data_IF_545764958947
#
_entry.id   IF_545764958947
#
_cell.length_a   1.000
_cell.length_b   1.000
_cell.length_c   1.000
_cell.angle_alpha   90.00
_cell.angle_beta   90.00
_cell.angle_gamma   90.00
#
_symmetry.space_group_name_H-M   'P 1'
#
loop_
_entity.id
_entity.type
_entity.pdbx_description
1 polymer ?
#
# COMPACT_ATOMS: atom_id res chain seq x y z
N UNK A 1 -3.29 19.21 20.31
CA UNK A 1 -3.72 19.57 18.52
C UNK A 1 -4.89 18.11 18.61
N UNK A 2 -5.80 18.54 17.97
CA UNK A 2 -7.01 17.56 18.01
C UNK A 2 -6.36 16.45 16.99
N UNK A 3 -6.54 15.40 17.42
CA UNK A 3 -6.78 13.75 16.59
C UNK A 3 -7.78 13.67 16.05
N UNK A 4 -7.82 14.63 14.61
CA UNK A 4 -8.67 14.13 13.73
C UNK A 4 -8.12 12.42 12.89
N UNK A 5 -9.07 11.85 14.01
CA UNK A 5 -9.48 10.45 13.21
C UNK A 5 -10.15 10.69 11.55
N UNK A 6 -9.15 9.92 10.93
CA UNK A 6 -9.51 9.92 9.29
C UNK A 6 -10.83 8.80 9.33
N UNK A 7 -11.82 9.42 8.52
CA UNK A 7 -13.10 8.44 8.47
C UNK A 7 -12.39 6.86 7.23
N UNK A 8 -12.92 5.98 7.98
CA UNK A 8 -13.10 4.72 7.49
C UNK A 8 -12.68 4.45 5.81
N UNK A 9 -13.60 5.08 5.14
CA UNK A 9 -13.33 5.46 3.63
C UNK A 9 -11.93 5.98 3.48
N UNK A 10 -11.46 6.93 3.93
CA UNK A 10 -10.28 7.87 3.73
C UNK A 10 -8.98 6.38 4.44
N UNK A 11 -9.60 6.25 5.18
CA UNK A 11 -8.52 4.51 5.87
C UNK A 11 -8.23 3.68 4.86
N UNK A 12 -9.63 2.97 4.33
CA UNK A 12 -9.37 2.26 3.48
C UNK A 12 -8.98 2.50 1.84
N UNK A 13 -8.83 3.97 1.14
CA UNK A 13 -8.50 4.11 0.07
C UNK A 13 -6.97 4.48 0.26
N UNK A 14 -6.02 4.56 1.69
CA UNK A 14 -5.11 4.50 1.83
C UNK A 14 -4.41 3.22 2.02
N UNK A 15 -5.14 2.35 2.50
CA UNK A 15 -4.77 0.69 2.45
C UNK A 15 -4.43 0.33 1.22
N UNK A 16 -5.96 0.79 0.97
CA UNK A 16 -5.67 0.01 -0.99
C UNK A 16 -4.50 0.26 -1.65
N UNK A 17 -4.46 1.54 -1.78
CA UNK A 17 -2.68 2.15 -2.54
C UNK A 17 -1.29 1.17 -1.81
N UNK A 18 -1.58 1.23 -0.18
CA UNK A 18 -0.15 0.79 0.29
C UNK A 18 -0.37 -1.00 0.19
N UNK A 19 -1.37 -1.56 0.04
CA UNK A 19 -1.06 -3.18 -0.17
C UNK A 19 -1.28 -3.50 -1.98
N UNK A 20 -1.70 -2.01 -2.92
CA UNK A 20 -1.38 -2.53 -4.15
C UNK A 20 0.06 -2.28 -4.47
N UNK A 21 0.46 -1.37 -3.99
CA UNK A 21 1.88 -0.93 -4.09
C UNK A 21 2.84 -2.16 -4.04
N UNK A 22 2.32 -2.58 -2.25
CA UNK A 22 2.82 -3.47 -1.50
C UNK A 22 3.20 -4.96 -2.21
N UNK A 23 2.19 -5.29 -3.25
CA UNK A 23 2.06 -6.19 -3.76
C UNK A 23 3.00 -6.34 -5.10
N UNK A 24 2.81 -4.97 -5.53
CA UNK A 24 3.30 -4.49 -6.74
C UNK A 24 4.99 -5.07 -7.02
N UNK A 25 5.82 -4.20 -5.28
CA UNK A 25 6.91 -4.74 -5.35
C UNK A 25 8.01 -5.76 -5.10
N UNK A 26 6.67 -6.77 -5.03
CA UNK A 26 7.37 -7.96 -4.68
C UNK A 26 7.89 -8.46 -5.99
N UNK A 27 9.59 -9.20 -5.70
CA UNK A 27 10.53 -9.80 -6.82
C UNK A 27 10.81 -11.20 -6.97
N UNK A 28 10.47 -11.59 -5.70
CA UNK A 28 11.17 -13.61 -5.29
C UNK A 28 9.57 -14.13 -5.88
N UNK A 29 8.28 -13.80 -6.90
CA UNK A 29 7.01 -14.24 -7.24
C UNK A 29 7.60 -14.67 -9.03
N UNK A 30 6.88 -15.56 -9.48
CA UNK A 30 7.01 -15.93 -10.81
C UNK A 30 6.04 -15.74 -11.35
N UNK A 31 5.78 -14.93 -12.65
CA UNK A 31 6.79 -13.74 -12.99
C UNK A 31 6.74 -12.81 -12.13
N UNK A 32 8.03 -12.29 -12.17
CA UNK A 32 8.67 -11.39 -11.01
C UNK A 32 7.85 -10.05 -11.27
N UNK A 33 7.04 -9.60 -10.20
CA UNK A 33 6.96 -7.78 -10.37
C UNK A 33 7.77 -6.83 -10.63
N UNK A 34 7.91 -5.60 -9.86
CA UNK A 34 8.71 -4.80 -9.69
C UNK A 34 10.00 -4.99 -9.32
N UNK A 35 10.25 -5.93 -8.34
CA UNK A 35 11.48 -6.43 -7.63
C UNK A 35 12.01 -5.51 -7.26
N UNK A 36 10.84 -4.52 -6.17
CA UNK A 36 11.45 -3.41 -5.12
C UNK A 36 11.79 -4.31 -4.12
N UNK A 37 11.01 -5.52 -3.50
CA UNK A 37 11.58 -6.18 -2.41
C UNK A 37 12.06 -7.24 -3.02
N UNK A 38 12.64 -8.35 -1.95
CA UNK A 38 12.75 -9.36 -1.74
C UNK A 38 11.93 -10.38 -1.16
N UNK A 39 10.74 -10.61 -1.42
CA UNK A 39 9.41 -11.28 -1.19
C UNK A 39 8.96 -12.01 -2.20
N UNK A 40 7.71 -13.06 -1.91
CA UNK A 40 6.88 -13.75 -2.50
C UNK A 40 5.52 -13.71 -1.10
N UNK A 41 5.16 -13.34 -0.37
CA UNK A 41 4.28 -13.51 0.51
C UNK A 41 3.14 -13.37 -0.19
N UNK A 42 2.77 -12.61 -1.14
CA UNK A 42 1.33 -13.11 -1.94
C UNK A 42 1.52 -14.26 -2.93
N UNK A 43 2.43 -14.58 -3.57
CA UNK A 43 2.48 -15.47 -4.30
C UNK A 43 2.07 -17.20 -4.39
N UNK A 44 1.27 -17.28 -4.81
CA UNK A 44 0.44 -18.69 -4.42
C UNK A 44 0.83 -19.69 -4.45
N UNK A 45 2.24 -20.22 -4.98
CA UNK A 45 3.24 -21.35 -4.78
C UNK A 45 4.37 -20.70 -3.63
N UNK A 46 4.49 -19.46 -3.20
CA UNK A 46 5.17 -19.33 -2.27
C UNK A 46 4.77 -18.85 -1.12
N UNK A 47 5.08 -17.66 -0.57
CA UNK A 47 4.22 -17.19 0.91
C UNK A 47 3.09 -17.48 0.44
N UNK A 48 2.07 -17.54 0.01
CA UNK A 48 0.70 -17.72 0.22
C UNK A 48 0.32 -18.94 0.20
N UNK A 49 0.98 -19.76 -0.16
CA UNK A 49 0.64 -21.19 0.29
C UNK A 49 1.10 -21.44 1.68
N UNK A 50 2.44 -20.71 2.36
CA UNK A 50 2.53 -20.93 3.48
C UNK A 50 1.60 -20.13 4.55
N UNK A 51 0.98 -19.19 4.17
CA UNK A 51 -0.27 -18.35 5.02
C UNK A 51 -1.08 -19.26 4.72
N UNK A 52 -1.30 -19.58 3.67
CA UNK A 52 -2.73 -20.71 3.61
C UNK A 52 -2.80 -21.85 4.30
N UNK A 53 -1.66 -22.36 4.94
CA UNK A 53 -1.36 -23.44 5.63
C UNK A 53 -1.52 -23.36 6.89
N UNK A 54 -1.43 -21.78 7.53
CA UNK A 54 -0.86 -21.10 8.82
C UNK A 54 -2.29 -20.96 9.49
N UNK A 55 -2.83 -20.25 8.20
CA UNK A 55 -4.20 -19.34 8.79
C UNK A 55 -5.26 -19.29 7.93
N UNK A 56 -5.62 -20.36 7.54
CA UNK A 56 -6.48 -20.33 6.00
C UNK A 56 -7.33 -19.74 6.23
N UNK A 57 -8.40 -18.81 7.09
CA UNK A 57 -9.56 -18.21 6.91
C UNK A 57 -9.23 -16.87 7.12
N UNK A 58 -7.76 -16.45 6.87
CA UNK A 58 -7.30 -14.61 6.69
C UNK A 58 -5.79 -15.05 6.06
N UNK A 59 -5.59 -16.01 4.97
CA UNK A 59 -4.71 -16.11 4.68
C UNK A 59 -4.07 -14.80 3.37
N UNK A 60 -5.25 -14.62 2.61
CA UNK A 60 -5.26 -13.22 1.77
C UNK A 60 -4.82 -12.44 2.44
N UNK A 61 -5.67 -11.70 3.79
CA UNK A 61 -4.73 -10.75 4.64
C UNK A 61 -3.63 -10.73 5.01
N UNK A 62 -3.32 -11.59 5.80
CA UNK A 62 -2.27 -11.88 6.36
C UNK A 62 -1.17 -12.17 5.37
N UNK A 63 -1.07 -12.57 4.14
CA UNK A 63 0.04 -12.47 2.58
C UNK A 63 0.00 -11.00 2.12
N UNK A 64 -1.17 -10.17 2.07
CA UNK A 64 -0.83 -8.79 1.71
C UNK A 64 -0.24 -7.93 3.13
N UNK A 65 -0.69 -7.74 4.38
CA UNK A 65 0.37 -7.61 5.29
C UNK A 65 1.21 -7.84 5.50
N UNK A 66 1.72 -9.28 4.98
CA UNK A 66 3.19 -9.31 4.78
C UNK A 66 4.11 -8.71 3.60
N UNK A 67 3.59 -8.43 2.45
CA UNK A 67 4.22 -7.90 1.68
C UNK A 67 3.84 -6.22 1.86
N UNK A 68 2.84 -5.87 2.50
CA UNK A 68 2.91 -4.09 3.08
C UNK A 68 4.26 -3.61 3.74
N UNK A 69 4.19 -4.87 4.93
CA UNK A 69 5.24 -5.29 5.73
C UNK A 69 7.04 -5.20 5.34
N UNK A 70 6.99 -5.24 4.13
CA UNK A 70 7.89 -5.82 3.41
C UNK A 70 8.42 -3.94 2.74
N UNK A 71 7.30 -3.44 1.99
CA UNK A 71 7.23 -1.96 1.74
C UNK A 71 7.55 -1.04 2.73
N UNK A 72 6.89 -1.41 3.71
CA UNK A 72 7.42 -0.35 5.35
C UNK A 72 8.77 -0.29 5.67
N UNK A 73 9.81 -2.00 5.46
CA UNK A 73 10.76 -2.18 6.23
C UNK A 73 11.27 -1.12 4.68
N UNK A 74 10.94 -1.28 3.45
CA UNK A 74 11.80 -0.90 2.37
C UNK A 74 11.49 0.49 2.42
N UNK A 75 10.48 1.62 2.62
CA UNK A 75 10.34 2.92 2.73
C UNK A 75 11.14 3.68 4.18
N UNK A 76 10.86 2.62 5.34
CA UNK A 76 11.88 2.97 6.32
C UNK A 76 13.11 2.94 6.10
N UNK A 77 14.03 2.54 5.37
CA UNK A 77 15.51 2.42 4.92
C UNK A 77 15.67 3.64 4.47
N UNK A 78 14.90 3.55 3.11
CA UNK A 78 14.84 5.26 2.29
C UNK A 78 14.92 6.16 2.71
N UNK A 79 14.23 6.04 4.41
CA UNK A 79 13.92 7.60 4.81
C UNK A 79 14.64 7.96 5.63
N UNK A 80 15.81 6.63 6.19
CA UNK A 80 16.59 6.81 7.34
C UNK A 80 17.63 7.75 6.77
N UNK A 81 17.82 7.56 5.18
CA UNK A 81 18.87 8.13 4.50
C UNK A 81 18.41 9.90 4.06
N UNK A 82 17.62 10.62 4.22
CA UNK A 82 16.84 11.36 4.41
C UNK A 82 17.52 12.51 5.89
N UNK A 83 17.93 14.33 5.36
CA UNK A 83 18.28 14.59 6.70
C UNK A 83 17.00 14.60 7.61
N UNK A 84 15.97 15.16 8.06
CA UNK A 84 14.92 14.84 8.30
C UNK A 84 13.60 13.18 8.31
N UNK A 85 14.04 12.34 9.06
CA UNK A 85 12.89 11.35 8.53
C UNK A 85 11.95 11.32 9.14
N UNK A 86 11.69 12.28 9.97
CA UNK A 86 10.33 12.19 10.93
C UNK A 86 9.64 13.70 10.41
N UNK A 87 10.15 14.86 9.91
CA UNK A 87 10.30 15.75 9.14
C UNK A 87 9.46 15.34 7.66
N UNK A 88 8.97 14.59 7.47
CA UNK A 88 8.16 13.85 5.70
C UNK A 88 6.78 13.20 6.20
N UNK A 89 6.25 12.83 4.92
CA UNK A 89 5.00 12.13 4.95
C UNK A 89 5.25 11.17 3.80
N UNK A 90 5.56 9.72 3.62
CA UNK A 90 5.42 8.64 2.46
C UNK A 90 4.20 7.86 2.47
N UNK A 91 3.72 7.04 1.52
CA UNK A 91 2.95 6.06 1.56
C UNK A 91 2.58 5.35 3.00
N UNK A 92 3.72 5.37 3.07
CA UNK A 92 4.18 4.36 4.28
C UNK A 92 4.48 4.20 5.73
N UNK A 93 4.39 5.93 5.55
CA UNK A 93 4.74 6.39 6.97
C UNK A 93 4.02 7.82 6.92
N UNK A 94 3.06 7.63 7.69
CA UNK A 94 2.12 9.00 7.48
C UNK A 94 2.41 9.69 9.18
N UNK A 95 2.87 9.30 10.26
CA UNK A 95 2.77 9.38 11.65
C UNK A 95 2.53 8.54 12.35
N UNK A 96 2.26 8.43 13.99
CA UNK A 96 1.92 7.87 15.20
C UNK A 96 -0.04 7.69 14.56
N UNK A 97 -0.24 8.83 14.57
CA UNK A 97 -1.80 8.87 14.96
C UNK A 97 -2.72 8.15 14.01
N UNK A 98 -1.92 8.26 12.62
CA UNK A 98 -2.94 7.99 11.63
C UNK A 98 -2.13 6.41 11.14
N UNK A 99 -0.55 6.18 11.40
CA UNK A 99 -0.77 5.12 11.23
C UNK A 99 -0.97 4.02 12.40
N UNK A 100 -1.54 3.92 13.46
CA UNK A 100 -2.47 3.19 14.54
C UNK A 100 -3.22 3.33 13.78
N UNK A 101 -4.54 3.98 13.62
CA UNK A 101 -5.82 4.25 12.89
C UNK A 101 -5.65 3.20 11.61
N UNK A 102 -5.02 3.17 10.79
CA UNK A 102 -4.58 1.98 9.39
C UNK A 102 -4.48 0.74 10.12
N UNK A 103 -3.48 0.45 11.18
CA UNK A 103 -3.38 -0.83 11.82
C UNK A 103 -4.68 -1.18 12.72
N UNK A 104 -5.64 -0.46 12.98
CA UNK A 104 -6.62 -0.93 14.09
C UNK A 104 -7.81 -1.04 12.28
N UNK A 105 -7.86 -0.21 11.69
CA UNK A 105 -8.63 -0.05 10.33
C UNK A 105 -8.90 -1.99 9.81
N UNK A 106 -7.54 -2.15 9.44
CA UNK A 106 -6.44 -3.25 9.27
C UNK A 106 -7.55 -4.67 9.68
N UNK A 107 -7.36 -4.53 11.35
CA UNK A 107 -7.87 -5.85 12.21
C UNK A 107 -9.64 -5.79 11.83
N UNK A 108 -9.88 -4.73 11.83
CA UNK A 108 -11.56 -4.77 11.82
C UNK A 108 -11.51 -5.40 10.31
N UNK A 109 -11.24 -5.07 8.96
CA UNK A 109 -11.49 -5.69 8.04
C UNK A 109 -11.44 -6.94 7.87
N UNK A 110 -10.37 -7.50 8.65
CA UNK A 110 -9.85 -9.27 8.45
C UNK A 110 -11.19 -9.89 9.48
N UNK A 111 -11.87 -9.49 10.62
CA UNK A 111 -12.81 -9.63 11.54
C UNK A 111 -14.35 -9.29 10.96
N UNK A 112 -14.44 -8.46 9.54
CA UNK A 112 -15.61 -8.34 9.68
C UNK A 112 -16.16 -9.81 8.60
N UNK A 113 -17.31 -9.64 9.01
CA UNK A 113 -17.75 -11.12 9.06
C UNK A 113 -19.28 -10.94 8.32
N UNK A 114 -19.71 -11.42 7.35
CA UNK A 114 -20.93 -11.51 6.38
C UNK A 114 -21.73 -12.53 7.08
N UNK A 115 -22.77 -12.17 7.49
CA UNK A 115 -23.83 -13.75 7.46
C UNK A 115 -24.69 -13.92 6.78
N UNK A 116 -24.59 -15.20 5.99
CA UNK A 116 -25.03 -15.93 4.72
C UNK A 116 -26.49 -16.57 4.89
N UNK A 117 -27.03 -16.26 4.30
CA UNK A 117 -28.43 -17.00 4.01
C UNK A 117 -29.13 -18.43 4.13
N UNK A 118 -27.91 -19.12 4.17
CA UNK A 118 -27.91 -20.14 4.65
C UNK A 118 -27.06 -20.78 6.16
N UNK A 119 -26.69 -19.88 6.69
CA UNK A 119 -26.66 -19.90 8.52
C UNK A 119 -25.16 -19.84 8.37
N UNK A 120 -24.36 -19.81 7.13
CA UNK A 120 -23.05 -19.54 6.89
C UNK A 120 -22.07 -18.66 7.43
N UNK A 121 -20.66 -17.82 7.48
CA UNK A 121 -20.22 -16.76 7.42
C UNK A 121 -19.35 -16.57 6.65
N UNK A 122 -19.19 -15.75 5.79
CA UNK A 122 -18.18 -15.27 4.84
C UNK A 122 -17.50 -14.13 5.39
N UNK A 123 -16.14 -14.15 5.03
CA UNK A 123 -15.23 -12.76 5.54
C UNK A 123 -14.62 -12.28 4.13
N UNK A 124 -15.00 -11.00 4.11
CA UNK A 124 -14.42 -10.78 3.27
C UNK A 124 -13.00 -10.27 2.37
N UNK A 125 -12.61 -10.94 1.15
CA UNK A 125 -10.91 -11.05 1.16
C UNK A 125 -10.74 -9.69 0.92
N UNK A 126 -9.49 -9.31 0.72
CA UNK A 126 -9.03 -7.62 0.74
C UNK A 126 -9.45 -6.96 -0.23
N UNK A 127 -9.60 -7.89 -1.63
CA UNK A 127 -9.68 -7.68 -3.09
C UNK A 127 -10.92 -7.07 -3.21
N UNK A 128 -12.25 -8.07 -2.33
CA UNK A 128 -14.00 -6.85 -2.30
C UNK A 128 -13.64 -6.04 -1.00
N UNK A 129 -13.03 -6.11 -0.15
CA UNK A 129 -13.25 -5.17 1.34
C UNK A 129 -12.41 -3.37 0.78
N UNK A 130 -11.30 -3.28 0.13
CA UNK A 130 -10.63 -2.28 -0.22
C UNK A 130 -11.09 -1.51 -1.57
N UNK A 131 -10.95 -0.69 -1.84
CA UNK A 131 -11.65 0.66 -3.15
C UNK A 131 -10.14 0.49 -3.87
N UNK A 132 -9.27 -0.64 -4.98
CA UNK A 132 -8.60 -0.77 -5.63
C UNK A 132 -8.66 -0.17 -6.63
N UNK A 133 -8.07 0.38 -7.67
CA UNK A 133 -8.23 1.12 -8.66
C UNK A 133 -8.64 -0.11 -9.72
N UNK A 134 -9.77 0.36 -10.01
CA UNK A 134 -10.25 -0.41 -11.49
C UNK A 134 -8.95 -1.53 -12.19
N UNK A 135 -9.59 -2.61 -12.26
CA UNK A 135 -9.09 -3.45 -12.73
C UNK A 135 -7.55 -3.93 -12.51
N UNK A 136 -7.14 -3.57 -10.93
CA UNK A 136 -5.60 -3.15 -10.58
C UNK A 136 -5.88 -3.51 -9.13
N UNK A 137 -5.92 -4.98 -8.81
CA UNK A 137 -5.90 -5.78 -7.45
C UNK A 137 -4.36 -6.57 -7.07
N UNK A 138 -4.56 -6.59 -5.83
CA UNK A 138 -3.56 -7.80 -5.75
C UNK A 138 -4.11 -9.18 -5.65
N UNK A 139 -3.18 -10.23 -6.39
CA UNK A 139 -3.29 -11.47 -6.94
C UNK A 139 -3.80 -11.78 -8.17
N UNK A 140 -3.97 -10.76 -9.19
CA UNK A 140 -4.31 -10.29 -9.97
C UNK A 140 -2.93 -10.17 -11.38
N UNK A 141 -3.36 -10.43 -12.55
CA UNK A 141 -2.21 -10.27 -13.26
C UNK A 141 -1.37 -9.44 -13.19
N UNK A 142 0.04 -9.58 -12.65
CA UNK A 142 0.65 -7.98 -12.55
C UNK A 142 1.14 -7.50 -14.47
N UNK A 143 0.52 -6.10 -14.52
CA UNK A 143 1.33 -5.38 -16.16
C UNK A 143 1.66 -4.22 -15.57
N UNK A 144 2.92 -3.82 -15.75
CA UNK A 144 4.06 -2.57 -15.34
C UNK A 144 3.13 -1.42 -16.28
N UNK A 145 2.55 -1.65 -17.33
CA UNK A 145 2.45 -0.16 -18.09
C UNK A 145 0.69 -0.01 -17.48
N UNK A 146 0.19 -1.04 -17.41
CA UNK A 146 -1.08 -0.24 -16.45
C UNK A 146 -1.14 0.09 -15.02
N UNK A 147 -0.17 -0.69 -14.60
CA UNK A 147 0.19 0.00 -13.00
C UNK A 147 0.59 1.67 -13.10
N UNK A 148 1.68 1.86 -13.99
CA UNK A 148 1.96 3.13 -14.50
C UNK A 148 1.55 3.80 -14.45
N UNK A 149 0.01 3.27 -15.64
CA UNK A 149 -0.86 4.03 -15.99
C UNK A 149 -2.10 4.82 -15.33
N UNK A 150 -2.31 3.79 -14.13
CA UNK A 150 -3.19 3.90 -13.17
C UNK A 150 -2.82 4.85 -12.30
N UNK A 151 -1.79 4.47 -11.85
CA UNK A 151 -0.55 5.46 -10.54
C UNK A 151 -0.73 6.83 -11.06
N UNK A 152 -0.72 6.96 -12.28
CA UNK A 152 -0.72 8.64 -13.07
C UNK A 152 -2.24 9.26 -12.88
N UNK A 153 -2.48 8.63 -13.03
CA UNK A 153 -4.35 8.82 -13.07
C UNK A 153 -4.90 9.04 -11.51
N UNK A 154 -4.73 8.52 -10.51
CA UNK A 154 -4.49 8.89 -8.92
C UNK A 154 -4.47 10.20 -9.09
N UNK A 155 -3.40 11.08 -9.45
CA UNK A 155 -3.62 12.67 -9.54
C UNK A 155 -2.74 13.19 -10.74
N UNK A 156 -3.70 13.46 -11.69
CA UNK A 156 -3.29 13.89 -12.85
C UNK A 156 -2.55 15.19 -12.48
N UNK A 157 -1.42 15.72 -12.90
CA UNK A 157 -0.53 16.67 -13.08
C UNK A 157 0.17 16.59 -11.64
N UNK A 158 0.07 15.60 -10.34
CA UNK A 158 1.26 15.31 -9.67
C UNK A 158 2.18 15.52 -10.13
N UNK A 159 3.53 15.83 -9.41
CA UNK A 159 5.28 16.11 -9.90
C UNK A 159 5.70 16.25 -8.54
N UNK A 160 6.74 16.04 -8.58
CA UNK A 160 8.11 16.06 -7.96
C UNK A 160 9.38 16.26 -8.43
N UNK A 161 9.91 16.76 -7.31
CA UNK A 161 11.68 17.08 -7.69
C UNK A 161 12.76 15.82 -7.22
N UNK A 162 13.13 15.32 -8.11
CA UNK A 162 14.40 14.12 -8.06
C UNK A 162 15.44 14.44 -6.74
N UNK A 163 15.73 13.78 -5.92
CA UNK A 163 16.57 14.04 -5.12
C UNK A 163 17.22 12.74 -4.86
N UNK A 164 18.53 12.23 -4.55
CA UNK A 164 19.29 11.71 -3.93
C UNK A 164 18.82 10.87 -2.93
N UNK A 165 17.75 10.90 -1.95
CA UNK A 165 16.81 10.66 -1.13
C UNK A 165 15.69 10.48 -1.45
N UNK A 166 14.95 10.54 -2.53
CA UNK A 166 13.57 10.20 -2.99
C UNK A 166 12.96 11.37 -3.83
N UNK A 167 12.14 11.03 -4.24
CA UNK A 167 10.89 12.65 -4.94
C UNK A 167 10.61 13.39 -3.71
N UNK A 168 10.61 14.57 -3.95
CA UNK A 168 9.64 15.04 -3.63
C UNK A 168 8.75 15.79 -4.31
N UNK A 169 7.89 15.64 -3.43
CA UNK A 169 6.01 15.96 -4.02
C UNK A 169 6.14 17.28 -4.06
N UNK A 170 5.93 18.18 -5.25
CA UNK A 170 5.81 19.51 -5.42
C UNK A 170 4.78 19.94 -5.07
N UNK A 171 4.47 21.01 -4.27
CA UNK A 171 3.24 21.67 -3.37
C UNK A 171 4.04 21.37 -1.83
N UNK A 172 2.62 21.73 -0.88
CA UNK A 172 2.39 21.65 0.11
C UNK A 172 1.71 19.85 0.21
N UNK A 173 1.82 19.38 1.39
CA UNK A 173 0.71 18.16 1.81
C UNK A 173 -0.47 18.87 1.55
N UNK A 174 -1.39 17.92 0.91
CA UNK A 174 -2.75 18.18 1.24
C UNK A 174 -2.86 17.91 2.46
N UNK A 175 -4.55 18.61 3.03
CA UNK A 175 -5.10 18.12 4.15
C UNK A 175 -5.79 16.98 4.64
N UNK A 176 -6.25 16.81 3.13
CA UNK A 176 -7.05 15.50 2.94
C UNK A 176 -6.23 14.33 2.73
N UNK A 177 -5.69 13.34 3.86
CA UNK A 177 -5.34 12.05 3.61
C UNK A 177 -5.29 11.20 2.57
N UNK A 178 -6.41 11.21 1.55
CA UNK A 178 -6.62 10.30 0.50
C UNK A 178 -6.05 10.93 -0.56
N UNK A 179 -6.06 12.29 -0.86
CA UNK A 179 -5.57 13.02 -1.71
C UNK A 179 -4.05 12.87 -1.65
N UNK A 180 -3.94 13.34 -0.03
CA UNK A 180 -1.89 12.76 -0.53
C UNK A 180 -1.21 11.62 -0.45
N UNK A 181 -2.18 10.58 -0.45
CA UNK A 181 -1.63 9.17 -0.47
C UNK A 181 -2.10 9.10 -2.46
N UNK A 182 -2.99 9.64 -2.94
CA UNK A 182 -3.13 9.66 -4.46
C UNK A 182 -1.84 10.24 -5.41
N UNK A 183 -1.43 11.26 -4.76
CA UNK A 183 -0.34 12.12 -4.90
C UNK A 183 1.12 11.28 -4.94
N UNK A 184 0.90 10.85 -3.70
CA UNK A 184 2.01 10.19 -3.07
C UNK A 184 2.28 8.38 -4.02
N UNK A 185 1.11 7.96 -4.41
CA UNK A 185 1.35 6.64 -5.17
C UNK A 185 1.77 6.79 -6.99
N UNK A 186 0.85 8.18 -7.10
CA UNK A 186 1.27 8.85 -8.76
C UNK A 186 2.55 9.57 -8.74
N UNK A 187 3.22 9.63 -7.66
CA UNK A 187 4.72 10.22 -7.87
C UNK A 187 5.75 8.92 -7.84
N UNK A 188 4.99 7.45 -7.61
CA UNK A 188 6.46 6.36 -8.02
C UNK A 188 6.35 6.51 -9.44
N UNK A 189 5.46 6.67 -10.88
CA UNK A 189 5.44 6.91 -11.94
C UNK A 189 6.10 7.58 -12.48
N UNK A 190 7.30 7.73 -13.18
CA UNK A 190 7.53 6.45 -14.16
C UNK A 190 7.89 5.26 -12.99
N UNK A 191 7.96 4.01 -13.11
CA UNK A 191 8.20 3.16 -12.02
C UNK A 191 10.02 2.56 -12.89
N UNK A 192 10.50 2.43 -11.54
CA UNK A 192 11.98 2.44 -12.03
C UNK A 192 12.47 1.01 -11.30
N UNK A 193 13.56 0.58 -11.29
CA UNK A 193 14.06 -0.84 -11.05
C UNK A 193 14.32 -0.72 -9.38
N UNK A 194 14.19 0.30 -8.68
CA UNK A 194 14.29 0.36 -7.21
C UNK A 194 13.38 1.16 -6.86
N UNK A 195 13.21 1.03 -5.47
CA UNK A 195 12.04 1.92 -5.03
C UNK A 195 12.90 2.86 -4.37
N UNK A 196 12.51 4.41 -4.49
CA UNK A 196 12.25 5.83 -4.66
C UNK A 196 11.46 6.26 -3.99
N UNK A 197 11.29 6.60 -2.40
CA UNK A 197 10.06 6.78 -2.54
C UNK A 197 9.35 8.28 -2.61
N UNK A 198 8.45 8.29 -3.55
CA UNK A 198 7.73 9.99 -3.15
C UNK A 198 7.42 10.22 -1.52
N UNK A 199 7.62 11.60 -0.86
CA UNK A 199 7.54 12.31 0.19
C UNK A 199 7.24 13.48 -0.27
N UNK A 200 6.14 14.05 0.64
CA UNK A 200 5.88 15.23 1.39
C UNK A 200 7.10 15.67 2.66
N UNK A 201 7.47 16.79 2.36
CA UNK A 201 7.89 17.96 3.55
C UNK A 201 6.74 18.11 4.32
N UNK A 202 7.04 18.32 5.90
CA UNK A 202 6.37 18.96 6.58
C UNK A 202 6.75 20.30 7.03
#
# INVERSE_FOLDING_TARGET
>A
MSTHLVSTATADHILALQFLVGWAGEGHCEPSRLGWWRTDAVDEMGGGDFFRRLAPRTHAWASLEAARRAAMLADRKARSLMADPDGVRTLFFWGFDLDEQLIERIRDLKMDEKDLEDGGVQRLAPTAALPFPEGLHPGGEFDRQRLEAAFRALSPGAGFQALSTGRQVKGACPEDPAQAARMLAACLAPLGTEYIPPFFRL
#
